data_IF_500747219528
#
_entry.id   IF_500747219528
#
_cell.length_a   1.000
_cell.length_b   1.000
_cell.length_c   1.000
_cell.angle_alpha   90.00
_cell.angle_beta   90.00
_cell.angle_gamma   90.00
#
_symmetry.space_group_name_H-M   'P 1'
#
loop_
_entity.id
_entity.type
_entity.pdbx_description
1 polymer ?
#
# COMPACT_ATOMS: atom_id res chain seq x y z
N UNK A 1 -5.58 26.32 31.81
CA UNK A 1 -6.84 25.00 31.59
C UNK A 1 -6.22 24.17 32.08
N UNK A 2 -7.13 22.76 31.96
CA UNK A 2 -6.23 21.47 32.54
C UNK A 2 -6.17 21.00 31.12
N UNK A 3 -5.11 20.77 31.05
CA UNK A 3 -3.99 19.82 30.35
C UNK A 3 -4.62 18.58 30.06
N UNK A 4 -5.54 17.88 30.73
CA UNK A 4 -6.12 16.90 30.21
C UNK A 4 -7.67 17.36 29.58
N UNK A 5 -8.12 18.10 29.88
CA UNK A 5 -9.64 18.82 29.35
C UNK A 5 -9.21 19.28 27.72
N UNK A 6 -8.00 20.06 27.51
CA UNK A 6 -7.67 20.24 26.46
C UNK A 6 -7.63 19.25 25.24
N UNK A 7 -6.68 18.39 26.19
CA UNK A 7 -6.11 16.63 25.29
C UNK A 7 -8.21 16.28 24.87
N UNK A 8 -8.54 16.02 25.36
CA UNK A 8 -10.21 15.70 25.65
C UNK A 8 -10.83 16.63 24.42
N UNK A 9 -10.81 17.81 24.19
CA UNK A 9 -11.59 18.50 23.49
C UNK A 9 -10.56 18.52 22.14
N UNK A 10 -9.08 17.96 22.04
CA UNK A 10 -8.51 17.80 20.63
C UNK A 10 -8.82 16.52 19.91
N UNK A 11 -9.12 15.35 21.06
CA UNK A 11 -9.63 13.76 20.85
C UNK A 11 -10.90 14.11 20.04
N UNK A 12 -11.87 14.65 20.54
CA UNK A 12 -13.22 14.59 20.02
C UNK A 12 -13.32 15.69 18.59
N UNK A 13 -12.10 16.70 18.34
CA UNK A 13 -12.09 17.48 16.98
C UNK A 13 -11.78 16.35 16.16
N UNK A 14 -10.83 15.99 16.56
CA UNK A 14 -10.46 15.04 15.84
C UNK A 14 -11.04 13.81 15.35
N UNK A 15 -11.81 13.07 16.14
CA UNK A 15 -12.86 12.38 15.93
C UNK A 15 -14.06 12.72 14.75
N UNK A 16 -14.08 14.06 14.74
CA UNK A 16 -15.41 14.77 14.03
C UNK A 16 -14.64 15.03 12.65
N UNK A 17 -13.65 15.16 12.88
CA UNK A 17 -12.90 15.38 11.68
C UNK A 17 -12.55 14.05 10.49
N UNK A 18 -12.20 13.27 11.25
CA UNK A 18 -11.51 11.67 10.57
C UNK A 18 -12.20 10.70 10.76
N UNK A 19 -12.69 10.15 9.51
CA UNK A 19 -13.46 8.56 10.15
C UNK A 19 -12.52 7.53 10.74
N UNK A 20 -13.30 6.41 11.12
CA UNK A 20 -13.07 5.50 12.54
C UNK A 20 -11.46 4.84 11.78
N UNK A 21 -11.53 5.01 10.39
CA UNK A 21 -9.99 4.49 9.55
C UNK A 21 -9.05 5.15 9.24
N UNK A 22 -9.11 6.28 9.43
CA UNK A 22 -8.02 7.49 9.63
C UNK A 22 -7.09 7.83 10.53
N UNK A 23 -8.41 7.95 11.87
CA UNK A 23 -7.94 8.15 12.95
C UNK A 23 -8.44 7.02 14.29
N UNK A 24 -7.42 6.68 14.81
CA UNK A 24 -7.94 6.05 16.44
C UNK A 24 -7.43 6.15 17.34
N UNK A 25 -8.15 6.00 18.92
CA UNK A 25 -8.11 6.30 20.17
C UNK A 25 -7.58 4.66 20.82
N UNK A 26 -6.36 4.47 20.95
CA UNK A 26 -5.39 3.13 21.47
C UNK A 26 -5.86 2.80 22.53
N UNK A 27 -6.29 3.23 23.62
CA UNK A 27 -6.55 3.73 24.79
C UNK A 27 -6.75 2.07 25.80
N UNK A 28 -5.57 2.00 26.93
CA UNK A 28 -6.08 0.49 27.68
C UNK A 28 -6.95 0.96 28.58
N UNK A 29 -8.09 0.59 28.69
CA UNK A 29 -9.45 0.45 28.98
C UNK A 29 -9.42 0.51 30.97
N UNK A 30 -8.41 1.18 31.38
CA UNK A 30 -8.50 1.67 32.88
C UNK A 30 -8.95 2.59 33.67
N UNK A 31 -9.49 2.89 33.81
CA UNK A 31 -10.47 4.21 34.16
C UNK A 31 -9.73 4.60 35.61
N UNK A 32 -8.39 3.71 36.29
CA UNK A 32 -8.43 3.34 37.48
C UNK A 32 -6.57 3.87 37.15
N UNK A 33 -6.19 4.32 36.20
CA UNK A 33 -4.98 4.88 35.93
C UNK A 33 -4.41 6.11 35.26
N UNK A 34 -3.74 7.31 35.58
CA UNK A 34 -3.71 7.78 34.45
C UNK A 34 -2.72 7.63 33.72
N UNK A 35 -3.18 6.86 32.52
CA UNK A 35 -2.30 6.59 31.27
C UNK A 35 -2.30 7.83 30.44
N UNK A 36 -1.23 7.69 30.03
CA UNK A 36 -0.35 8.66 28.28
C UNK A 36 -1.32 7.86 27.48
N UNK A 37 -2.86 9.10 26.95
CA UNK A 37 -3.32 8.16 25.91
C UNK A 37 -2.59 7.99 25.07
N UNK A 38 -2.93 7.46 24.10
CA UNK A 38 -1.98 6.86 22.89
C UNK A 38 -3.08 6.75 21.56
N UNK A 39 -2.50 7.83 20.27
CA UNK A 39 -3.56 7.79 19.09
C UNK A 39 -2.59 7.34 18.04
N UNK A 40 -3.46 6.72 17.03
CA UNK A 40 -2.66 6.60 15.92
C UNK A 40 -3.66 7.08 14.37
N UNK A 41 -2.83 7.84 13.81
CA UNK A 41 -3.52 7.87 12.34
C UNK A 41 -2.81 6.96 11.13
N UNK A 42 -3.68 6.92 10.84
CA UNK A 42 -3.47 6.21 9.20
C UNK A 42 -3.43 7.00 8.14
N UNK A 43 -2.62 7.06 7.27
CA UNK A 43 -2.55 8.02 6.36
C UNK A 43 -1.92 7.81 5.01
N UNK A 44 -2.88 7.85 4.12
CA UNK A 44 -2.87 7.51 3.16
C UNK A 44 -2.30 7.98 1.85
N UNK A 45 -1.67 7.78 1.36
CA UNK A 45 -0.27 8.48 0.75
C UNK A 45 -1.10 8.44 -0.80
N UNK A 46 -1.33 9.79 -1.38
CA UNK A 46 -1.79 9.61 -2.90
C UNK A 46 -0.30 9.60 -3.62
N UNK A 47 0.08 9.11 -4.75
CA UNK A 47 0.92 8.66 -5.48
C UNK A 47 0.67 9.79 -6.68
N UNK A 48 1.47 10.66 -7.16
CA UNK A 48 1.14 12.00 -8.24
C UNK A 48 0.72 10.75 -9.68
N UNK A 49 1.63 9.66 -9.81
CA UNK A 49 1.46 9.00 -11.33
C UNK A 49 1.26 7.70 -10.56
N UNK A 50 1.40 6.51 -11.07
CA UNK A 50 1.73 5.36 -11.14
C UNK A 50 3.17 5.21 -11.12
N UNK A 51 3.89 4.40 -10.53
CA UNK A 51 5.18 4.23 -10.22
C UNK A 51 5.92 3.00 -10.57
N UNK A 52 7.06 3.05 -11.56
CA UNK A 52 7.74 1.86 -11.67
C UNK A 52 8.47 1.59 -10.25
N UNK A 53 8.38 0.28 -9.84
CA UNK A 53 8.91 -0.49 -9.00
C UNK A 53 10.19 -1.45 -9.43
N UNK A 54 11.17 -1.89 -9.36
CA UNK A 54 11.90 -2.96 -9.01
C UNK A 54 12.87 -3.21 -8.38
N UNK A 55 12.84 -5.32 -8.33
CA UNK A 55 13.77 -5.58 -7.58
C UNK A 55 14.99 -6.35 -8.11
N UNK A 56 16.30 -6.11 -7.54
CA UNK A 56 17.43 -7.35 -8.15
C UNK A 56 18.17 -8.14 -7.49
N UNK A 57 17.13 -9.37 -7.93
CA UNK A 57 18.45 -10.08 -7.09
C UNK A 57 19.44 -10.75 -7.48
N UNK A 58 20.44 -11.57 -6.43
CA UNK A 58 21.63 -12.30 -7.28
C UNK A 58 21.56 -13.23 -6.30
N UNK A 59 21.09 -14.38 -7.12
CA UNK A 59 21.33 -15.68 -6.92
C UNK A 59 22.94 -15.89 -6.77
N UNK A 60 23.61 -16.37 -5.82
CA UNK A 60 25.02 -16.66 -5.33
C UNK A 60 25.68 -17.84 -6.19
N UNK A 61 24.70 -18.46 -7.33
CA UNK A 61 25.22 -19.72 -8.00
C UNK A 61 25.56 -19.45 -9.42
N UNK A 62 24.45 -18.60 -10.46
CA UNK A 62 24.82 -18.19 -11.47
C UNK A 62 25.34 -16.39 -11.49
N UNK A 63 26.01 -15.88 -12.65
CA UNK A 63 26.60 -14.60 -12.06
C UNK A 63 25.36 -13.83 -13.28
N UNK A 64 23.81 -13.99 -12.79
CA UNK A 64 23.09 -13.59 -13.16
C UNK A 64 22.03 -12.39 -12.94
N UNK A 65 22.29 -11.78 -12.93
CA UNK A 65 21.45 -10.38 -12.21
C UNK A 65 19.76 -11.10 -12.16
N UNK A 66 18.71 -11.12 -11.15
CA UNK A 66 17.25 -11.12 -12.16
C UNK A 66 16.53 -9.91 -11.78
N UNK A 67 16.11 -9.23 -12.47
CA UNK A 67 15.55 -7.70 -11.95
C UNK A 67 13.98 -8.22 -12.41
N UNK A 68 13.16 -7.97 -11.43
CA UNK A 68 11.54 -8.31 -11.40
C UNK A 68 10.90 -6.50 -11.48
N UNK A 69 10.16 -6.25 -12.63
CA UNK A 69 9.49 -4.86 -12.49
C UNK A 69 8.08 -5.03 -12.15
N UNK A 70 7.49 -4.14 -11.44
CA UNK A 70 6.21 -3.50 -11.76
C UNK A 70 5.50 -1.91 -12.04
N UNK A 71 4.33 -2.00 -12.27
CA UNK A 71 4.22 -0.62 -11.88
C UNK A 71 2.89 -1.11 -10.40
N UNK A 72 3.09 0.45 -9.74
CA UNK A 72 2.18 0.53 -8.59
C UNK A 72 1.40 1.84 -8.73
N UNK A 73 0.08 1.91 -8.31
CA UNK A 73 -0.58 3.04 -7.96
C UNK A 73 -0.89 3.55 -6.77
N UNK A 74 -0.89 2.40 -5.76
CA UNK A 74 -1.17 2.89 -4.35
C UNK A 74 -0.16 2.42 -3.12
N UNK A 75 0.36 2.89 -2.49
CA UNK A 75 1.47 3.11 -1.61
C UNK A 75 0.82 2.66 -0.27
N UNK A 76 1.79 1.55 0.87
CA UNK A 76 0.57 1.09 2.23
C UNK A 76 0.58 2.28 2.58
N UNK A 77 -0.06 2.65 3.64
CA UNK A 77 -0.46 3.75 4.73
C UNK A 77 0.57 3.83 5.48
N UNK A 78 1.00 5.31 5.62
CA UNK A 78 2.35 5.76 6.69
C UNK A 78 1.38 5.55 8.15
N UNK A 79 1.40 4.86 9.30
CA UNK A 79 0.67 4.70 10.75
C UNK A 79 1.97 5.71 11.44
N UNK A 80 1.35 6.57 11.95
CA UNK A 80 1.84 7.50 12.83
C UNK A 80 0.92 7.17 14.42
N UNK A 81 1.93 6.45 15.48
CA UNK A 81 1.81 5.99 16.45
C UNK A 81 2.07 7.64 17.77
N UNK A 82 0.89 7.91 18.28
CA UNK A 82 0.99 9.60 19.21
C UNK A 82 0.48 9.10 20.52
N UNK A 83 1.92 9.49 21.34
CA UNK A 83 1.23 9.35 22.68
C UNK A 83 1.70 10.54 23.21
N UNK A 84 0.36 11.20 24.05
CA UNK A 84 0.04 12.08 24.82
C UNK A 84 0.54 11.95 26.07
N UNK A 85 1.75 12.75 26.83
CA UNK A 85 1.50 13.33 28.07
C UNK A 85 0.42 13.70 28.87
N UNK A 86 0.80 13.44 30.16
CA UNK A 86 0.21 14.10 31.24
C UNK A 86 -0.46 15.41 31.09
N UNK A 87 0.88 16.40 30.43
CA UNK A 87 1.29 17.64 31.01
C UNK A 87 1.56 18.22 29.66
N UNK A 88 0.49 17.80 28.49
CA UNK A 88 0.70 18.25 26.77
C UNK A 88 -0.96 18.56 26.58
N UNK A 89 -1.07 20.11 25.87
CA UNK A 89 -0.01 20.58 25.64
C UNK A 89 0.71 21.46 26.12
N UNK A 90 0.66 21.96 27.57
CA UNK A 90 1.29 23.13 27.96
C UNK A 90 2.97 23.43 28.63
N UNK A 91 3.15 21.70 29.02
CA UNK A 91 4.47 21.63 29.20
C UNK A 91 5.38 20.85 28.01
N UNK A 92 5.07 19.32 28.04
CA UNK A 92 5.57 18.19 27.02
C UNK A 92 5.02 18.17 25.75
N UNK A 93 5.66 18.19 24.89
CA UNK A 93 5.08 17.35 23.64
C UNK A 93 4.63 16.00 23.74
N UNK A 94 3.80 15.35 22.08
CA UNK A 94 3.38 14.26 21.92
C UNK A 94 4.65 13.98 21.61
N UNK A 95 5.11 12.33 21.85
CA UNK A 95 5.95 11.40 21.17
C UNK A 95 5.23 10.94 20.17
N UNK A 96 6.13 10.88 18.88
CA UNK A 96 5.45 10.07 17.67
C UNK A 96 6.52 9.16 17.10
N UNK A 97 5.71 8.01 16.91
CA UNK A 97 6.59 6.78 16.47
C UNK A 97 5.69 6.32 15.05
N UNK A 98 6.61 6.85 13.50
CA UNK A 98 6.11 6.57 12.16
C UNK A 98 6.47 4.87 11.97
N UNK A 99 5.66 4.61 11.57
CA UNK A 99 5.61 3.16 10.66
C UNK A 99 5.19 3.11 9.44
N UNK A 100 6.17 2.77 8.31
CA UNK A 100 5.45 2.05 7.25
C UNK A 100 6.41 0.91 6.39
N UNK A 101 5.77 0.41 5.72
CA UNK A 101 6.64 -1.12 4.93
C UNK A 101 7.46 -0.56 4.38
N UNK A 102 7.64 0.70 3.39
CA UNK A 102 8.49 0.96 2.80
C UNK A 102 9.01 2.23 3.05
N UNK A 103 8.98 2.83 4.06
CA UNK A 103 9.12 3.78 4.81
C UNK A 103 10.94 3.92 5.46
N UNK A 104 11.99 4.33 4.62
CA UNK A 104 13.27 4.23 5.63
C UNK A 104 13.01 4.90 6.68
N UNK A 105 14.31 4.28 7.66
CA UNK A 105 14.65 5.31 8.90
C UNK A 105 15.05 6.47 8.97
N UNK A 106 15.92 6.90 7.73
CA UNK A 106 16.31 8.16 7.05
C UNK A 106 15.01 9.19 6.87
N UNK A 107 14.73 8.58 6.03
CA UNK A 107 13.01 9.77 5.94
C UNK A 107 12.51 9.86 7.51
N UNK A 108 11.98 9.21 7.94
CA UNK A 108 11.37 8.74 9.32
C UNK A 108 11.84 10.21 10.14
N UNK A 109 13.40 9.66 10.24
CA UNK A 109 14.09 10.92 10.68
C UNK A 109 14.12 12.07 10.67
N UNK A 110 13.51 12.23 9.37
CA UNK A 110 13.65 13.85 8.67
C UNK A 110 12.41 14.42 9.15
N UNK A 111 11.46 14.12 9.38
CA UNK A 111 10.08 14.16 9.17
C UNK A 111 10.02 13.84 10.80
N UNK A 112 10.47 13.44 11.78
CA UNK A 112 10.34 13.94 13.25
C UNK A 112 11.12 15.06 13.43
N UNK A 113 12.18 15.17 13.01
CA UNK A 113 13.01 16.59 12.79
C UNK A 113 11.79 17.83 12.83
N UNK A 114 10.61 17.44 11.60
CA UNK A 114 9.93 18.53 11.32
C UNK A 114 9.49 18.75 12.08
N UNK A 115 9.05 17.67 12.83
CA UNK A 115 7.33 17.53 13.99
C UNK A 115 8.14 18.34 15.41
N UNK A 116 9.25 18.14 15.49
CA UNK A 116 10.22 18.59 16.75
C UNK A 116 9.90 20.31 16.21
N UNK A 117 10.24 20.59 15.02
CA UNK A 117 10.06 22.43 15.03
C UNK A 117 8.88 22.93 15.23
N UNK A 118 7.90 22.08 14.95
CA UNK A 118 6.59 22.38 14.55
C UNK A 118 5.72 22.90 15.97
N UNK A 119 6.22 21.77 16.67
CA UNK A 119 5.80 21.60 18.24
C UNK A 119 6.47 22.54 19.16
N UNK A 120 7.77 23.19 18.56
CA UNK A 120 8.87 24.28 19.25
C UNK A 120 8.19 25.56 19.03
N UNK A 121 7.83 25.27 17.82
CA UNK A 121 6.71 27.01 17.27
C UNK A 121 5.31 27.03 17.84
N UNK A 122 4.63 25.90 18.29
CA UNK A 122 3.59 26.04 18.85
C UNK A 122 3.59 25.57 19.93
N UNK A 123 4.15 26.11 21.43
CA UNK A 123 4.40 25.79 22.86
C UNK A 123 2.76 25.90 23.40
N UNK A 124 2.73 25.30 24.61
CA UNK A 124 0.79 25.42 25.11
C UNK A 124 0.14 25.17 23.26
N UNK A 125 0.11 24.83 22.86
CA UNK A 125 -1.54 24.45 22.12
C UNK A 125 -1.15 22.94 21.68
N UNK A 126 -2.73 22.80 21.01
CA UNK A 126 -3.01 21.04 20.91
C UNK A 126 -2.32 20.94 18.91
N UNK A 127 -1.39 20.26 18.95
CA UNK A 127 -1.04 19.94 17.61
C UNK A 127 -0.90 18.61 16.75
N UNK A 128 -2.56 17.94 17.23
CA UNK A 128 -2.50 16.73 16.43
C UNK A 128 -3.01 16.77 14.96
N UNK A 129 -3.63 17.84 14.72
CA UNK A 129 -4.05 17.89 13.63
C UNK A 129 -2.79 18.58 12.73
N UNK A 130 -1.95 19.65 13.01
CA UNK A 130 -0.92 19.72 12.21
C UNK A 130 0.57 18.81 12.29
N UNK A 131 0.51 17.66 13.43
CA UNK A 131 1.11 16.33 13.21
C UNK A 131 0.73 15.61 11.88
N UNK A 132 -0.81 15.20 11.75
CA UNK A 132 -1.38 14.70 10.30
C UNK A 132 -1.03 15.53 9.71
N UNK A 133 -0.84 16.77 8.87
CA UNK A 133 -0.91 17.34 7.92
C UNK A 133 0.19 17.63 7.69
N UNK A 134 1.61 17.58 8.85
CA UNK A 134 2.85 17.87 8.28
C UNK A 134 3.51 16.34 7.83
N UNK A 135 2.95 15.37 8.49
CA UNK A 135 3.59 14.26 8.06
C UNK A 135 2.69 13.85 6.39
N UNK A 136 1.65 14.28 6.27
CA UNK A 136 1.06 13.72 5.09
C UNK A 136 1.71 14.47 3.79
N UNK A 137 2.33 15.78 4.20
CA UNK A 137 2.88 16.55 3.25
C UNK A 137 4.13 16.57 3.67
N UNK A 138 4.74 16.15 4.13
CA UNK A 138 6.39 15.85 3.99
C UNK A 138 6.76 14.57 3.39
N UNK A 139 5.70 13.75 3.66
CA UNK A 139 5.90 12.21 3.41
C UNK A 139 5.60 12.77 1.95
N UNK A 140 4.56 13.20 1.14
CA UNK A 140 4.41 13.30 -0.46
C UNK A 140 5.50 13.54 -0.60
N UNK A 141 6.16 14.91 -0.70
CA UNK A 141 7.28 15.57 -0.78
C UNK A 141 8.76 14.94 -1.08
N UNK A 142 8.57 14.16 0.04
CA UNK A 142 9.72 12.76 -0.15
C UNK A 142 9.86 11.58 -0.94
N UNK A 143 8.14 11.42 -1.21
CA UNK A 143 7.85 10.43 -2.34
C UNK A 143 7.79 10.90 -3.63
N UNK A 144 7.48 12.09 -4.25
CA UNK A 144 7.57 12.71 -5.70
C UNK A 144 8.82 13.06 -5.83
N UNK A 145 9.74 13.55 -5.03
CA UNK A 145 11.45 13.47 -5.21
C UNK A 145 12.02 12.28 -5.00
N UNK A 146 11.70 11.60 -4.72
CA UNK A 146 12.23 9.81 -4.59
C UNK A 146 11.80 9.14 -5.77
N UNK A 147 10.53 9.17 -6.36
CA UNK A 147 9.71 8.58 -7.65
C UNK A 147 10.57 9.44 -9.19
N UNK A 148 11.13 9.89 -8.92
CA UNK A 148 12.24 10.63 -9.53
C UNK A 148 13.49 9.54 -9.49
N UNK A 149 13.60 8.74 -8.20
CA UNK A 149 14.87 7.95 -7.71
C UNK A 149 14.24 6.55 -7.72
N UNK A 150 13.54 6.16 -8.80
CA UNK A 150 13.35 4.57 -9.07
C UNK A 150 13.17 3.67 -7.97
N UNK A 151 12.44 2.93 -7.15
CA UNK A 151 12.45 2.88 -5.80
C UNK A 151 13.52 1.34 -5.62
N UNK A 152 14.80 1.54 -5.59
CA UNK A 152 15.54 0.48 -6.30
C UNK A 152 16.14 -0.45 -4.69
N UNK A 153 15.50 -1.18 -4.81
CA UNK A 153 15.25 -2.24 -4.10
C UNK A 153 16.60 -3.29 -4.23
N UNK A 154 17.75 -2.21 -3.92
CA UNK A 154 19.04 -3.28 -4.40
C UNK A 154 19.69 -4.07 -3.00
N UNK A 155 20.14 -5.51 -2.71
CA UNK A 155 20.43 -6.03 -1.88
C UNK A 155 21.83 -5.39 -1.18
N UNK A 156 22.60 -4.49 -1.57
CA UNK A 156 23.67 -4.08 -1.15
C UNK A 156 23.33 -3.48 0.15
N UNK A 157 24.76 -3.04 1.13
CA UNK A 157 24.18 -2.68 2.42
C UNK A 157 24.71 -0.74 1.87
N UNK A 158 24.68 -0.41 0.73
CA UNK A 158 24.80 0.86 0.82
C UNK A 158 23.51 1.56 0.18
N UNK A 159 22.45 1.31 0.75
CA UNK A 159 21.37 1.69 0.27
C UNK A 159 20.89 3.03 0.93
N UNK A 160 21.92 4.05 0.90
CA UNK A 160 21.25 5.07 0.97
C UNK A 160 20.63 5.14 -1.19
N UNK A 161 19.50 6.45 -0.58
CA UNK A 161 18.87 6.96 -1.81
C UNK A 161 20.18 7.45 -2.77
N UNK A 162 20.58 6.08 -4.12
CA UNK A 162 21.73 6.48 -4.58
C UNK A 162 21.23 6.63 -6.23
N UNK A 163 20.78 8.22 -6.11
CA UNK A 163 20.78 8.23 -7.33
C UNK A 163 21.31 7.59 -8.35
N UNK A 164 20.92 6.67 -9.41
CA UNK A 164 21.64 5.72 -10.70
C UNK A 164 21.98 6.54 -11.66
N UNK A 165 21.63 8.27 -11.66
CA UNK A 165 21.92 9.02 -12.50
C UNK A 165 23.04 10.53 -12.24
N UNK A 166 24.30 10.65 -11.86
CA UNK A 166 24.83 11.27 -12.29
C UNK A 166 25.89 10.95 -12.88
N UNK A 167 26.68 11.23 -13.85
CA UNK A 167 27.58 11.12 -14.42
C UNK A 167 28.95 12.14 -14.01
N UNK A 168 29.72 12.19 -12.45
CA UNK A 168 30.57 13.35 -12.73
C UNK A 168 31.72 12.49 -12.47
N UNK A 169 32.54 12.69 -13.21
CA UNK A 169 34.43 12.25 -13.44
C UNK A 169 34.85 12.50 -11.96
N UNK A 170 35.30 11.28 -11.50
CA UNK A 170 36.43 11.37 -10.01
C UNK A 170 37.54 12.75 -10.74
N UNK A 171 37.59 13.22 -9.57
CA UNK A 171 38.75 14.27 -9.25
C UNK A 171 38.93 13.78 -7.69
N UNK A 172 39.83 12.89 -7.42
CA UNK A 172 40.56 13.09 -5.97
C UNK A 172 40.82 14.21 -5.22
N UNK A 173 40.16 13.83 -3.76
CA UNK A 173 41.17 14.74 -2.94
C UNK A 173 41.20 14.19 -1.62
N UNK A 174 42.44 14.32 -0.94
CA UNK A 174 43.06 13.11 0.18
C UNK A 174 42.29 13.55 1.75
N UNK A 175 42.04 12.44 2.64
CA UNK A 175 42.33 12.22 3.94
C UNK A 175 41.93 13.56 5.14
N UNK A 176 40.82 13.04 5.94
CA UNK A 176 41.30 12.63 7.13
C UNK A 176 40.73 12.59 7.81
N UNK A 177 40.72 11.51 9.13
CA UNK A 177 40.08 11.47 10.09
C UNK A 177 38.40 11.00 10.53
N UNK A 178 38.13 9.82 10.81
CA UNK A 178 37.68 9.33 11.57
C UNK A 178 37.04 9.24 12.96
N UNK A 179 35.37 8.98 13.12
CA UNK A 179 35.01 8.84 14.00
C UNK A 179 33.78 7.66 13.31
N UNK A 180 33.80 6.17 13.98
CA UNK A 180 33.68 5.40 13.70
C UNK A 180 32.17 5.26 13.54
N UNK A 181 31.21 5.24 12.60
CA UNK A 181 30.04 4.67 12.43
C UNK A 181 29.77 3.04 11.68
N UNK A 182 30.23 2.20 12.79
CA UNK A 182 30.00 0.92 11.98
C UNK A 182 28.31 0.30 12.67
N UNK A 183 27.23 0.82 12.20
CA UNK A 183 25.98 -0.11 11.73
C UNK A 183 25.92 -0.26 10.54
N UNK A 184 26.31 -1.01 9.68
CA UNK A 184 26.52 -1.98 8.64
C UNK A 184 25.45 -2.95 8.93
N UNK A 185 24.19 -2.36 9.02
CA UNK A 185 23.08 -3.35 8.42
C UNK A 185 22.66 -3.82 7.56
N UNK A 186 23.24 -5.43 7.22
CA UNK A 186 23.22 -6.13 5.82
C UNK A 186 21.78 -6.47 5.51
N UNK A 187 20.88 -5.54 5.07
CA UNK A 187 19.83 -5.84 4.97
C UNK A 187 19.81 -6.99 3.76
N UNK A 188 19.01 -8.50 4.38
CA UNK A 188 19.06 -9.69 3.60
C UNK A 188 18.55 -9.50 2.40
N UNK A 189 18.81 -10.40 1.50
CA UNK A 189 17.97 -9.72 0.12
C UNK A 189 16.43 -10.78 0.24
N UNK A 190 16.33 -11.56 0.99
CA UNK A 190 15.03 -11.83 1.33
C UNK A 190 14.12 -10.94 1.95
N UNK A 191 15.08 -9.85 2.73
CA UNK A 191 14.01 -8.66 3.38
C UNK A 191 13.28 -7.76 2.17
N UNK A 192 14.02 -7.56 1.20
CA UNK A 192 13.80 -6.73 0.11
C UNK A 192 13.05 -7.31 -1.35
N UNK A 193 13.24 -8.26 -1.65
CA UNK A 193 11.88 -9.40 -2.01
C UNK A 193 10.55 -9.13 -1.33
N UNK A 194 10.60 -9.16 0.52
CA UNK A 194 9.32 -9.52 0.49
C UNK A 194 8.57 -8.07 0.58
N UNK A 195 9.36 -7.06 0.96
CA UNK A 195 9.18 -5.88 0.76
C UNK A 195 8.54 -5.58 -0.72
N UNK A 196 9.01 -5.90 -1.83
CA UNK A 196 8.50 -5.42 -3.33
C UNK A 196 6.94 -6.79 -3.45
N UNK A 197 7.30 -7.65 -2.71
CA UNK A 197 6.39 -8.42 -3.03
C UNK A 197 4.74 -7.55 -2.23
N UNK A 198 5.52 -7.52 -0.89
CA UNK A 198 4.16 -6.74 -0.05
C UNK A 198 3.65 -5.59 -0.83
N UNK A 199 4.66 -4.68 -1.59
CA UNK A 199 3.62 -3.59 -1.84
C UNK A 199 3.01 -3.74 -3.41
N UNK A 200 3.05 -4.82 -4.07
CA UNK A 200 2.45 -5.39 -4.78
C UNK A 200 1.22 -5.49 -4.16
N UNK A 201 1.26 -6.66 -3.62
CA UNK A 201 0.02 -7.46 -2.76
C UNK A 201 -0.92 -6.27 -2.33
N UNK A 202 -0.22 -4.86 -1.87
CA UNK A 202 -1.26 -4.08 -0.71
C UNK A 202 -2.01 -2.98 -2.97
N UNK A 203 -0.90 -2.60 -3.45
CA UNK A 203 -1.64 -2.07 -4.69
C UNK A 203 -2.84 -2.40 -4.99
N UNK A 204 -2.61 -4.41 -5.35
CA UNK A 204 -3.86 -5.34 -5.99
C UNK A 204 -5.04 -5.25 -5.18
N UNK A 205 -4.93 -5.42 -3.85
CA UNK A 205 -5.89 -5.32 -2.69
C UNK A 205 -6.34 -3.60 -2.62
N UNK A 206 -6.08 -2.26 -3.04
CA UNK A 206 -6.21 -1.51 -3.00
C UNK A 206 -7.43 -0.89 -4.61
N UNK A 207 -6.55 -1.41 -5.70
CA UNK A 207 -7.14 -1.49 -6.67
C UNK A 207 -8.78 -2.65 -6.91
N UNK A 208 -8.82 -3.76 -6.23
CA UNK A 208 -10.07 -4.04 -6.07
C UNK A 208 -10.72 -3.79 -4.65
N UNK A 209 -10.41 -3.27 -3.86
CA UNK A 209 -11.06 -2.35 -3.14
C UNK A 209 -12.03 -0.76 -3.72
N UNK A 210 -11.09 -0.34 -4.60
CA UNK A 210 -11.42 0.33 -5.49
C UNK A 210 -12.89 -0.21 -6.74
N UNK A 211 -12.55 -1.09 -7.28
CA UNK A 211 -13.17 -1.55 -8.36
C UNK A 211 -14.68 -2.05 -7.52
N UNK A 212 -14.38 -2.48 -6.54
CA UNK A 212 -15.63 -2.96 -5.46
C UNK A 212 -16.49 -2.18 -5.25
N UNK A 213 -16.06 -1.09 -5.24
CA UNK A 213 -17.04 0.32 -4.45
C UNK A 213 -17.32 0.98 -5.45
N UNK A 214 -16.58 0.95 -6.78
CA UNK A 214 -17.31 1.59 -7.91
C UNK A 214 -18.07 1.19 -8.78
N UNK A 215 -18.71 2.18 -9.77
CA UNK A 215 -20.19 1.24 -10.41
C UNK A 215 -19.40 1.19 -11.81
N UNK A 216 -19.90 -0.05 -12.54
CA UNK A 216 -19.64 -0.37 -13.56
C UNK A 216 -20.62 -0.39 -14.55
N UNK A 217 -20.64 -0.52 -15.95
CA UNK A 217 -21.94 -0.44 -16.63
C UNK A 217 -21.57 -1.79 -17.46
N UNK A 218 -22.64 -2.83 -17.26
CA UNK A 218 -22.56 -4.21 -17.76
C UNK A 218 -23.07 -3.99 -19.34
N UNK A 219 -22.00 -4.53 -20.37
CA UNK A 219 -22.42 -4.51 -21.83
C UNK A 219 -23.71 -5.07 -22.22
N UNK A 220 -23.52 -6.40 -21.55
CA UNK A 220 -24.47 -7.67 -21.70
C UNK A 220 -26.02 -6.51 -21.51
N UNK A 221 -26.20 -6.54 -20.22
CA UNK A 221 -27.69 -6.08 -19.88
C UNK A 221 -27.69 -4.54 -20.16
N UNK A 222 -26.56 -4.19 -20.08
CA UNK A 222 -27.11 -2.02 -19.94
C UNK A 222 -27.36 -1.18 -18.88
N UNK A 223 -27.11 -2.61 -17.49
CA UNK A 223 -27.29 -2.02 -16.40
C UNK A 223 -26.03 -1.81 -15.37
N UNK A 224 -26.12 -0.45 -15.02
CA UNK A 224 -24.84 -0.32 -13.78
C UNK A 224 -25.24 -0.98 -12.42
N UNK A 225 -23.66 -1.47 -12.14
CA UNK A 225 -23.41 -2.44 -11.02
C UNK A 225 -22.09 -2.13 -9.93
N UNK A 226 -22.52 -2.06 -8.52
CA UNK A 226 -21.19 -1.93 -8.44
C UNK A 226 -20.00 -3.18 -8.27
N UNK A 227 -18.87 -2.59 -8.67
CA UNK A 227 -17.91 -3.74 -8.41
C UNK A 227 -18.17 -5.06 -7.91
N UNK A 228 -18.08 -4.88 -6.64
CA UNK A 228 -18.59 -6.07 -5.95
C UNK A 228 -19.82 -7.28 -6.64
N UNK A 229 -20.44 -6.90 -7.42
CA UNK A 229 -21.36 -7.48 -8.41
C UNK A 229 -20.71 -7.96 -9.78
N UNK A 230 -19.92 -7.83 -9.88
CA UNK A 230 -19.12 -7.57 -11.23
C UNK A 230 -18.10 -8.59 -11.40
N UNK A 231 -17.48 -9.06 -12.63
CA UNK A 231 -16.20 -9.59 -12.74
C UNK A 231 -15.41 -8.74 -13.85
N UNK A 232 -14.18 -8.50 -13.25
CA UNK A 232 -13.23 -7.79 -14.12
C UNK A 232 -12.41 -8.66 -14.73
N UNK A 233 -12.60 -8.89 -16.25
CA UNK A 233 -11.59 -10.20 -16.27
C UNK A 233 -10.09 -9.65 -17.00
N UNK A 234 -8.97 -10.42 -16.60
CA UNK A 234 -7.51 -10.20 -16.82
C UNK A 234 -6.73 -10.61 -18.23
N UNK A 235 -6.13 -9.88 -18.95
CA UNK A 235 -5.44 -9.01 -18.93
C UNK A 235 -6.61 -7.55 -19.82
N UNK A 236 -7.87 -8.15 -20.62
CA UNK A 236 -8.29 -7.29 -21.16
C UNK A 236 -8.94 -5.91 -20.23
N UNK A 237 -9.50 -6.63 -19.00
CA UNK A 237 -10.46 -5.15 -18.36
C UNK A 237 -11.57 -4.79 -18.50
N UNK A 238 -11.99 -5.76 -19.37
CA UNK A 238 -13.88 -5.97 -19.67
C UNK A 238 -14.40 -5.95 -18.04
N UNK A 239 -15.87 -5.28 -18.21
CA UNK A 239 -16.15 -5.68 -16.77
C UNK A 239 -17.55 -6.21 -17.10
N UNK A 240 -18.79 -7.14 -16.68
CA UNK A 240 -19.86 -7.58 -16.50
C UNK A 240 -20.18 -8.05 -15.35
N UNK A 241 -21.44 -7.64 -15.28
CA UNK A 241 -22.13 -8.26 -14.08
C UNK A 241 -22.01 -10.02 -13.61
N UNK A 242 -22.10 -10.07 -12.65
CA UNK A 242 -22.06 -11.56 -12.09
C UNK A 242 -23.29 -12.49 -13.02
N UNK A 243 -24.14 -11.74 -13.11
CA UNK A 243 -25.23 -12.74 -13.51
C UNK A 243 -25.57 -12.75 -15.08
N UNK A 244 -24.90 -11.70 -15.74
CA UNK A 244 -24.51 -12.42 -17.20
C UNK A 244 -23.44 -13.10 -17.42
N UNK A 245 -22.04 -13.23 -16.58
CA UNK A 245 -21.35 -14.20 -16.64
C UNK A 245 -21.82 -15.63 -16.30
N UNK A 246 -22.39 -15.23 -15.29
CA UNK A 246 -23.69 -16.79 -14.86
C UNK A 246 -23.92 -17.85 -15.87
N UNK A 247 -25.14 -16.76 -16.37
CA UNK A 247 -25.80 -17.21 -17.31
C UNK A 247 -24.80 -17.88 -18.82
N UNK A 248 -23.84 -17.20 -19.36
CA UNK A 248 -23.42 -17.44 -19.89
C UNK A 248 -22.34 -18.65 -20.17
N UNK A 249 -21.41 -18.45 -18.67
CA UNK A 249 -20.94 -20.01 -18.56
C UNK A 249 -21.66 -21.05 -18.25
N UNK A 250 -22.83 -21.16 -17.61
CA UNK A 250 -23.07 -22.25 -17.23
C UNK A 250 -24.07 -23.31 -18.79
N UNK A 251 -24.56 -21.87 -19.64
CA UNK A 251 -24.85 -22.19 -20.97
C UNK A 251 -23.90 -22.98 -21.39
N UNK A 252 -22.51 -22.48 -21.81
CA UNK A 252 -21.14 -23.04 -22.30
C UNK A 252 -21.09 -24.34 -21.76
N UNK A 253 -21.08 -24.45 -20.30
CA UNK A 253 -20.89 -25.95 -19.26
C UNK A 253 -21.96 -26.88 -19.84
N UNK A 254 -23.07 -26.05 -19.74
CA UNK A 254 -23.88 -27.36 -20.50
C UNK A 254 -23.84 -27.80 -21.51
N UNK A 255 -23.67 -26.87 -22.84
CA UNK A 255 -23.93 -27.47 -24.16
C UNK A 255 -22.20 -28.22 -24.70
N UNK A 256 -21.48 -28.34 -23.55
CA UNK A 256 -20.25 -29.01 -23.55
C UNK A 256 -19.22 -27.69 -24.39
N UNK A 257 -19.66 -26.73 -24.70
CA UNK A 257 -18.20 -25.72 -25.66
C UNK A 257 -17.45 -24.70 -24.71
N UNK A 258 -16.91 -25.50 -24.11
CA UNK A 258 -16.20 -24.76 -23.06
C UNK A 258 -14.81 -23.97 -23.89
N UNK A 259 -14.37 -24.07 -25.41
CA UNK A 259 -13.69 -23.39 -25.69
C UNK A 259 -14.20 -21.57 -25.84
N UNK A 260 -15.04 -21.39 -25.45
CA UNK A 260 -15.85 -20.31 -25.54
C UNK A 260 -16.21 -19.99 -23.98
N UNK A 261 -15.79 -20.65 -23.35
CA UNK A 261 -15.28 -19.66 -21.68
C UNK A 261 -14.31 -18.76 -21.77
N UNK A 262 -15.32 -17.55 -22.62
CA UNK A 262 -13.96 -16.43 -22.83
C UNK A 262 -14.87 -15.13 -22.45
N UNK A 263 -14.27 -13.91 -22.29
CA UNK A 263 -14.39 -12.55 -22.05
C UNK A 263 -15.89 -12.70 -23.07
N UNK A 264 -16.65 -11.65 -22.60
CA UNK A 264 -18.01 -11.97 -23.06
C UNK A 264 -18.40 -10.62 -24.36
N UNK A 265 -17.04 -9.62 -24.02
CA UNK A 265 -16.45 -8.35 -25.08
C UNK A 265 -16.31 -9.01 -26.73
N UNK A 266 -17.42 -8.51 -27.34
CA UNK A 266 -17.48 -8.72 -29.13
C UNK A 266 -15.67 -8.76 -29.37
N UNK A 267 -15.35 -9.54 -29.81
CA UNK A 267 -14.07 -9.86 -30.55
C UNK A 267 -12.74 -10.08 -29.35
N UNK A 268 -13.32 -9.94 -28.24
CA UNK A 268 -12.09 -10.54 -27.33
C UNK A 268 -11.85 -11.94 -27.02
N UNK A 269 -10.75 -12.57 -27.32
CA UNK A 269 -10.32 -13.82 -26.65
C UNK A 269 -9.79 -14.28 -25.71
N UNK A 270 -9.84 -13.30 -25.05
CA UNK A 270 -8.82 -13.88 -22.70
C UNK A 270 -10.02 -14.73 -22.85
N UNK A 271 -9.78 -15.37 -22.37
CA UNK A 271 -10.15 -17.46 -21.53
C UNK A 271 -10.46 -16.40 -20.02
N UNK A 272 -11.28 -17.07 -19.41
CA UNK A 272 -11.79 -17.28 -18.10
C UNK A 272 -10.89 -17.58 -17.26
N UNK A 273 -10.38 -17.22 -16.14
CA UNK A 273 -9.79 -17.55 -15.40
C UNK A 273 -10.61 -18.95 -15.08
N UNK A 274 -10.23 -19.85 -14.35
CA UNK A 274 -11.14 -21.25 -13.64
C UNK A 274 -11.80 -20.48 -11.93
N UNK A 275 -10.88 -19.71 -11.45
CA UNK A 275 -11.23 -18.87 -10.48
C UNK A 275 -12.53 -18.23 -10.66
N UNK A 276 -12.69 -17.88 -11.76
CA UNK A 276 -13.62 -16.89 -11.95
C UNK A 276 -14.68 -17.47 -12.55
N UNK A 277 -14.71 -18.93 -12.78
CA UNK A 277 -15.59 -19.14 -13.59
C UNK A 277 -16.30 -19.79 -11.97
N UNK A 278 -15.94 -20.60 -11.27
CA UNK A 278 -16.17 -20.69 -9.84
C UNK A 278 -16.55 -20.00 -9.43
N UNK A 279 -16.08 -18.63 -8.60
CA UNK A 279 -16.96 -18.09 -7.87
C UNK A 279 -18.51 -17.56 -8.67
N UNK A 280 -19.04 -17.84 -10.33
CA UNK A 280 -20.21 -17.65 -10.59
C UNK A 280 -21.09 -18.39 -10.70
N UNK A 281 -20.61 -19.52 -10.94
CA UNK A 281 -21.32 -20.95 -11.34
C UNK A 281 -21.69 -21.84 -10.04
N UNK A 282 -23.07 -22.43 -10.56
CA UNK A 282 -22.76 -23.50 -9.00
C UNK A 282 -22.41 -24.74 -9.45
N UNK A 283 -21.84 -25.34 -7.72
CA UNK A 283 -21.25 -26.52 -7.75
C UNK A 283 -21.15 -27.39 -8.42
N UNK A 284 -22.20 -28.12 -9.03
CA UNK A 284 -22.36 -28.72 -10.02
C UNK A 284 -22.11 -28.61 -11.57
N UNK A 285 -22.06 -27.04 -11.99
CA UNK A 285 -21.63 -26.98 -13.42
C UNK A 285 -20.30 -27.08 -13.01
N UNK A 286 -19.64 -26.38 -12.10
CA UNK A 286 -18.17 -26.18 -12.09
C UNK A 286 -17.03 -27.74 -11.73
N UNK A 287 -18.18 -28.48 -11.27
CA UNK A 287 -17.86 -30.26 -11.12
C UNK A 287 -17.47 -30.46 -12.83
N UNK A 288 -18.46 -30.67 -13.53
CA UNK A 288 -18.68 -30.42 -15.39
C UNK A 288 -17.73 -29.86 -16.09
N UNK A 289 -17.03 -28.88 -15.47
CA UNK A 289 -16.01 -28.01 -16.33
C UNK A 289 -15.08 -28.65 -16.00
N UNK A 290 -14.33 -29.29 -14.43
CA UNK A 290 -13.48 -29.45 -14.05
C UNK A 290 -12.88 -31.08 -14.05
N UNK A 291 -14.14 -32.04 -14.57
CA UNK A 291 -14.20 -33.30 -14.91
C UNK A 291 -13.65 -33.13 -16.57
N UNK A 292 -14.13 -32.13 -17.26
CA UNK A 292 -14.21 -32.60 -18.55
C UNK A 292 -12.67 -31.70 -18.80
N UNK A 293 -12.42 -30.32 -18.81
CA UNK A 293 -10.74 -29.72 -18.53
C UNK A 293 -9.68 -30.58 -17.86
N UNK A 294 -9.90 -31.79 -17.22
CA UNK A 294 -9.11 -32.65 -16.51
C UNK A 294 -9.11 -33.79 -18.09
N UNK A 295 -9.79 -34.03 -18.60
CA UNK A 295 -10.08 -35.01 -19.31
C UNK A 295 -9.62 -34.89 -21.16
N UNK A 296 -9.80 -33.34 -21.39
CA UNK A 296 -8.99 -32.30 -22.36
C UNK A 296 -7.23 -32.72 -22.85
N UNK A 297 -6.97 -32.74 -20.89
CA UNK A 297 -5.13 -31.93 -20.70
C UNK A 297 -5.20 -33.37 -20.77
N UNK A 298 -4.64 -34.44 -20.78
CA UNK A 298 -4.55 -35.89 -20.77
C UNK A 298 -4.17 -36.57 -22.18
N UNK A 299 -4.42 -35.92 -23.39
CA UNK A 299 -4.37 -35.70 -25.49
C UNK A 299 -3.28 -35.07 -25.59
#
# INVERSE_FOLDING_TARGET
MDDIDEQENELIALSSIFDSETFNIISGDDPHVIVCKTVKFVIDIQLPEAVEIYYTSHDGKENRETTKKTIISYLPPVYATISLPTDYPTVSTPNVVLSAAWLHPILSDKILRKLSNLSAENPGVPILYLYYQLIKDETFVLIDSAINLNLCLQTSPNLLLRCCHTKHKRKSFSKSNSVDEDSNTKISSNHVRQLFDSLIDYNDYRLEQLFRNEKHLCEICYTEFYGSECLQFTPCKHVFCKLCCKQFFEMHIKEGTFELLKCLAEKCNTIAIPMFIKSVVDDSAFERYDKLTLSSSLY
#
